data_IF_200700532057
#
_entry.id   IF_200700532057
#
_cell.length_a   1.000
_cell.length_b   1.000
_cell.length_c   1.000
_cell.angle_alpha   90.00
_cell.angle_beta   90.00
_cell.angle_gamma   90.00
#
_symmetry.space_group_name_H-M   'P 1'
#
loop_
_entity.id
_entity.type
_entity.pdbx_description
1 polymer ?
#
# COMPACT_ATOMS: atom_id res chain seq x y z
N UNK A 1 45.84 12.11 6.93
CA UNK A 1 44.96 12.99 8.08
C UNK A 1 44.13 13.92 7.40
N UNK A 2 43.12 13.43 8.10
CA UNK A 2 41.91 13.62 7.50
C UNK A 2 41.11 14.20 9.02
N UNK A 3 41.25 15.23 9.09
CA UNK A 3 40.83 15.56 10.66
C UNK A 3 39.80 15.53 11.07
N UNK A 4 39.01 14.96 11.83
CA UNK A 4 37.89 15.31 12.35
C UNK A 4 36.65 16.64 12.17
N UNK A 5 35.04 15.80 12.38
CA UNK A 5 34.19 16.35 12.84
C UNK A 5 33.64 15.55 13.35
N UNK A 6 33.67 14.90 15.06
CA UNK A 6 32.59 14.95 15.33
C UNK A 6 31.98 16.04 15.98
N UNK A 7 30.53 15.60 16.03
CA UNK A 7 29.53 16.44 16.64
C UNK A 7 28.22 14.98 16.68
N UNK A 8 28.35 14.93 18.10
CA UNK A 8 26.99 14.08 18.51
C UNK A 8 25.72 14.80 17.75
N UNK A 9 25.28 14.39 17.37
CA UNK A 9 23.81 14.18 17.54
C UNK A 9 23.31 13.06 16.53
N UNK A 10 22.71 12.26 17.29
CA UNK A 10 21.21 11.06 17.17
C UNK A 10 20.65 11.49 15.75
N UNK A 11 21.41 11.43 14.84
CA UNK A 11 20.36 11.22 13.89
C UNK A 11 20.31 9.71 13.46
N UNK A 12 19.32 9.19 14.15
CA UNK A 12 18.26 8.22 13.97
C UNK A 12 17.70 8.49 12.40
N UNK A 13 18.31 7.96 11.44
CA UNK A 13 17.99 8.20 10.33
C UNK A 13 16.34 7.14 9.93
N UNK A 14 15.43 8.88 10.47
CA UNK A 14 14.23 8.03 9.59
C UNK A 14 14.23 8.06 8.11
N UNK A 15 14.16 7.17 8.00
CA UNK A 15 13.80 6.30 6.85
C UNK A 15 12.32 6.59 6.51
N UNK A 16 11.57 7.73 5.98
CA UNK A 16 10.64 7.87 5.28
C UNK A 16 9.79 6.34 5.10
N UNK A 17 8.82 5.94 6.35
CA UNK A 17 8.40 4.58 5.79
C UNK A 17 6.95 4.83 4.84
N UNK A 18 7.09 4.38 3.15
CA UNK A 18 6.01 4.38 2.83
C UNK A 18 4.97 3.97 3.25
N UNK A 19 4.09 4.91 3.13
CA UNK A 19 2.51 4.34 3.12
C UNK A 19 2.57 3.47 2.07
N UNK A 20 1.66 2.43 2.44
CA UNK A 20 1.26 0.99 2.39
C UNK A 20 -0.49 1.19 1.71
N UNK A 21 -1.03 0.90 0.60
CA UNK A 21 -1.92 0.98 -0.39
C UNK A 21 -2.40 -0.02 -0.91
N UNK A 22 -3.21 -0.87 -0.36
CA UNK A 22 -3.91 -1.76 -0.95
C UNK A 22 -5.26 -0.92 -1.98
N UNK A 23 -5.07 -1.59 -3.24
CA UNK A 23 -5.75 -1.33 -4.44
C UNK A 23 -6.57 -3.04 -4.63
N UNK A 24 -8.24 -2.49 -4.24
CA UNK A 24 -9.19 -3.84 -5.16
C UNK A 24 -9.88 -2.93 -6.30
N UNK A 25 -9.48 -3.63 -7.37
CA UNK A 25 -9.92 -3.54 -8.58
C UNK A 25 -10.04 -4.36 -9.99
N UNK A 26 -10.67 -5.12 -10.49
CA UNK A 26 -11.28 -5.86 -11.13
C UNK A 26 -10.70 -5.86 -12.53
N UNK A 27 -10.61 -4.35 -12.94
CA UNK A 27 -10.12 -3.81 -14.60
C UNK A 27 -8.35 -3.57 -14.39
N UNK A 28 -7.91 -4.94 -14.79
CA UNK A 28 -6.37 -4.96 -14.51
C UNK A 28 -5.39 -3.44 -15.43
N UNK A 29 -6.01 -2.98 -16.49
CA UNK A 29 -5.51 -2.20 -17.22
C UNK A 29 -5.51 -0.58 -16.36
N UNK A 30 -6.58 -0.48 -15.74
CA UNK A 30 -6.99 0.62 -14.69
C UNK A 30 -6.23 0.43 -13.44
N UNK A 31 -6.11 -0.45 -12.93
CA UNK A 31 -5.52 -1.08 -11.44
C UNK A 31 -4.14 -0.70 -12.11
N UNK A 32 -3.27 -1.34 -13.18
CA UNK A 32 -2.10 -0.88 -13.30
C UNK A 32 -1.51 0.38 -13.57
N UNK A 33 -2.55 1.42 -14.35
CA UNK A 33 -2.57 2.75 -14.31
C UNK A 33 -2.47 3.56 -12.67
N UNK A 34 -3.99 3.23 -11.96
CA UNK A 34 -3.26 3.60 -10.19
C UNK A 34 -2.01 3.26 -9.90
N UNK A 35 -1.92 1.83 -9.55
CA UNK A 35 -0.52 1.49 -8.93
C UNK A 35 0.60 2.08 -9.72
N UNK A 36 0.37 2.40 -10.81
CA UNK A 36 2.25 3.27 -11.43
C UNK A 36 1.88 4.48 -11.00
N UNK A 37 1.07 5.34 -10.39
CA UNK A 37 0.71 6.77 -10.28
C UNK A 37 0.68 6.83 -8.79
N UNK A 38 0.31 5.93 -7.89
CA UNK A 38 0.94 5.81 -6.52
C UNK A 38 2.33 5.43 -6.00
N UNK A 39 2.43 4.12 -6.37
CA UNK A 39 4.14 4.08 -6.90
C UNK A 39 5.40 5.41 -6.75
N UNK A 40 4.92 6.01 -8.31
CA UNK A 40 5.54 7.23 -8.19
C UNK A 40 5.08 8.76 -7.39
N UNK A 41 3.94 8.43 -6.56
CA UNK A 41 3.60 9.37 -5.24
C UNK A 41 4.43 9.27 -4.47
N UNK A 42 5.33 7.87 -4.26
CA UNK A 42 5.79 7.29 -2.76
C UNK A 42 5.48 6.49 -2.04
N UNK A 43 4.30 5.74 -2.39
CA UNK A 43 2.97 4.75 -1.94
C UNK A 43 3.76 3.21 -2.58
N UNK A 44 3.98 2.39 -1.29
CA UNK A 44 4.39 1.09 -1.75
C UNK A 44 2.79 0.20 -1.31
N UNK A 45 2.67 -0.40 -2.68
CA UNK A 45 0.98 -0.60 -3.50
C UNK A 45 1.09 -1.67 -4.10
N UNK A 46 -0.14 -2.79 -3.27
CA UNK A 46 -0.29 -3.99 -3.91
C UNK A 46 -1.69 -4.02 -4.37
N UNK A 47 -2.01 -5.21 -5.50
CA UNK A 47 -3.10 -4.85 -5.85
C UNK A 47 -3.99 -6.47 -6.48
N UNK A 48 -5.37 -6.45 -5.63
CA UNK A 48 -6.37 -7.39 -5.53
C UNK A 48 -7.49 -7.19 -7.10
N UNK A 49 -7.32 -8.29 -7.58
CA UNK A 49 -8.54 -8.26 -8.16
C UNK A 49 -9.90 -8.62 -7.83
N UNK A 50 -10.04 -9.48 -6.68
CA UNK A 50 -11.09 -9.77 -6.22
C UNK A 50 -11.24 -9.64 -4.53
N UNK A 51 -12.24 -9.97 -3.89
CA UNK A 51 -12.23 -9.98 -2.34
C UNK A 51 -11.63 -10.97 -1.59
N UNK A 52 -11.72 -12.41 -2.11
CA UNK A 52 -11.15 -12.90 -2.12
C UNK A 52 -9.56 -12.83 -1.87
N UNK A 53 -8.27 -12.37 -2.75
CA UNK A 53 -7.23 -12.19 -2.81
C UNK A 53 -7.03 -10.87 -2.07
N UNK A 54 -7.88 -10.03 -1.96
CA UNK A 54 -8.09 -8.49 -1.02
C UNK A 54 -7.90 -9.42 0.28
N UNK A 55 -8.79 -10.15 0.60
CA UNK A 55 -8.38 -10.35 2.15
C UNK A 55 -6.87 -11.32 2.76
N UNK A 56 -6.29 -11.71 1.43
CA UNK A 56 -5.37 -12.48 1.71
C UNK A 56 -4.37 -11.07 1.83
N UNK A 57 -4.26 -9.83 0.65
CA UNK A 57 -3.23 -9.30 0.86
C UNK A 57 -3.21 -8.28 2.21
N UNK A 58 -4.82 -8.25 2.80
CA UNK A 58 -4.80 -7.64 4.34
C UNK A 58 -4.18 -8.08 5.20
N UNK A 59 -3.62 -9.51 5.22
CA UNK A 59 -3.29 -9.64 6.45
C UNK A 59 -1.56 -10.04 6.13
N UNK A 60 -1.47 -9.92 4.42
CA UNK A 60 -0.11 -10.08 4.41
C UNK A 60 0.88 -8.66 4.22
N UNK A 61 0.39 -8.29 3.63
CA UNK A 61 1.01 -6.32 3.25
C UNK A 61 0.71 -5.58 3.91
N UNK A 62 -0.66 -6.01 5.00
CA UNK A 62 -0.85 -4.85 6.65
C UNK A 62 -1.43 -3.27 5.82
N UNK A 63 -1.49 -3.56 4.31
CA UNK A 63 -2.00 -2.09 4.57
C UNK A 63 -2.49 -1.06 5.42
N UNK A 64 -1.58 0.31 4.80
CA UNK A 64 -2.20 1.59 5.86
C UNK A 64 -3.57 2.13 5.79
N UNK A 65 -3.99 1.42 4.39
CA UNK A 65 -5.25 2.39 3.58
C UNK A 65 -5.61 1.25 2.42
N UNK A 66 -6.92 1.36 2.04
CA UNK A 66 -7.69 1.00 0.83
C UNK A 66 -8.32 1.55 -0.14
N UNK A 67 -8.20 1.16 -1.54
CA UNK A 67 -9.02 2.11 -2.41
C UNK A 67 -9.77 0.74 -2.97
N UNK A 68 -11.01 1.12 -2.68
CA UNK A 68 -11.94 -0.11 -3.22
C UNK A 68 -13.01 0.33 -4.69
N UNK A 69 -12.89 -0.57 -5.33
CA UNK A 69 -14.24 -0.88 -6.18
C UNK A 69 -15.05 -1.06 -5.23
N UNK A 70 -16.63 -0.13 -5.46
CA UNK A 70 -17.66 -1.26 -4.76
C UNK A 70 -18.38 -2.29 -5.63
N UNK A 71 -18.01 -2.87 -6.88
CA UNK A 71 -18.23 -4.18 -7.96
C UNK A 71 -17.41 -4.80 -7.86
N UNK A 72 -17.35 -5.96 -7.58
CA UNK A 72 -15.85 -6.42 -7.79
C UNK A 72 -16.80 -8.00 -8.11
N UNK A 73 -15.95 -8.82 -9.05
CA UNK A 73 -16.92 -9.97 -9.00
C UNK A 73 -17.41 -10.77 -8.34
N UNK A 74 -16.91 -11.26 -6.97
CA UNK A 74 -17.65 -12.06 -5.93
C UNK A 74 -17.82 -10.86 -5.09
N UNK A 75 -18.20 -9.59 -5.16
CA UNK A 75 -18.77 -9.07 -4.05
C UNK A 75 -18.91 -7.94 -4.23
N UNK A 76 -19.78 -6.95 -2.88
CA UNK A 76 -19.26 -5.49 -2.70
C UNK A 76 -18.08 -5.19 -2.12
N UNK A 77 -17.25 -4.18 -2.31
CA UNK A 77 -16.01 -3.86 -1.95
C UNK A 77 -15.94 -3.24 -0.55
N UNK A 78 -17.36 -2.72 0.08
CA UNK A 78 -17.11 -2.38 1.52
C UNK A 78 -17.26 -4.04 2.08
N UNK A 79 -17.91 -5.12 1.44
CA UNK A 79 -17.07 -6.19 2.56
C UNK A 79 -16.39 -6.43 2.98
N UNK A 80 -15.45 -5.90 2.21
CA UNK A 80 -13.98 -6.07 2.95
C UNK A 80 -13.93 -4.98 4.39
N UNK A 81 -14.61 -4.23 4.64
CA UNK A 81 -14.21 -3.53 5.62
C UNK A 81 -14.22 -4.28 7.06
N UNK A 82 -14.87 -5.89 6.79
CA UNK A 82 -14.75 -6.20 8.03
C UNK A 82 -13.61 -6.83 8.80
N UNK A 83 -12.61 -6.84 7.44
CA UNK A 83 -11.44 -7.66 7.38
C UNK A 83 -10.19 -6.65 8.08
N UNK A 84 -10.59 -5.12 8.51
CA UNK A 84 -9.94 -4.28 8.86
C UNK A 84 -10.31 -4.26 10.21
N UNK A 85 -9.77 -4.75 11.21
CA UNK A 85 -10.07 -4.72 13.02
C UNK A 85 -8.02 -4.53 13.40
#
# INVERSE_FOLDING_TARGET
MLSQISSSTDKSVFLPFKKKILLVEDEVLFAKAVVKRLQKAGFECEHAESLHDARLLVKQFEPDMALLDMRLPDGNGLDLLSDFV
#
